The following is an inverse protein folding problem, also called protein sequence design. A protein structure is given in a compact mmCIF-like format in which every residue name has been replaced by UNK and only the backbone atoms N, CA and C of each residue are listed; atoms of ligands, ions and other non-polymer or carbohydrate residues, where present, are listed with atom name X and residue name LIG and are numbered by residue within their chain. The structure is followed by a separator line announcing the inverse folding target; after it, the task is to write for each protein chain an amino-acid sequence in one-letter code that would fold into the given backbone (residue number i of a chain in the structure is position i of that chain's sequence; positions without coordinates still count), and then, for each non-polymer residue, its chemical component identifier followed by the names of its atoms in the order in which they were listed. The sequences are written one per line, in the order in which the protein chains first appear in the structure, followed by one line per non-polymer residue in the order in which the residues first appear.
data_IF_446661699001
#
_entry.id   IF_446661699001
#
_cell.length_a   1.000
_cell.length_b   1.000
_cell.length_c   1.000
_cell.angle_alpha   90.00
_cell.angle_beta   90.00
_cell.angle_gamma   90.00
#
_symmetry.space_group_name_H-M   'P 1'
#
loop_
_entity.id
_entity.type
_entity.pdbx_description
1 polymer ?
#
# COMPACT_ATOMS: atom_id res chain seq x y z
N UNK A 1 10.10 -7.64 -9.48
CA UNK A 1 9.35 -6.80 -9.31
C UNK A 1 8.61 -6.79 -8.17
N UNK A 2 9.00 -5.93 -7.50
CA UNK A 2 8.73 -4.62 -7.14
C UNK A 2 7.55 -4.41 -5.53
N UNK A 3 8.56 -3.91 -5.26
CA UNK A 3 8.64 -4.17 -3.56
C UNK A 3 7.61 -3.68 -2.99
N UNK A 4 6.39 -3.47 -2.96
CA UNK A 4 5.67 -2.53 -2.48
C UNK A 4 5.74 -1.41 -1.59
N UNK A 5 7.07 -1.25 -1.30
CA UNK A 5 7.93 -0.31 -0.57
C UNK A 5 8.43 0.83 -1.26
N UNK A 6 8.16 0.95 -2.82
CA UNK A 6 8.70 1.71 -3.86
C UNK A 6 7.49 2.25 -4.72
N UNK A 7 6.25 1.55 -4.38
CA UNK A 7 4.85 1.56 -4.99
C UNK A 7 4.13 2.66 -3.98
N UNK A 8 3.63 3.44 -4.34
CA UNK A 8 2.88 4.48 -3.51
C UNK A 8 1.35 4.00 -3.54
N UNK A 9 0.90 3.59 -2.68
CA UNK A 9 -0.29 3.51 -2.25
C UNK A 9 -1.44 4.63 -3.23
N UNK A 10 -2.01 5.62 -2.88
CA UNK A 10 -2.25 6.24 -3.96
C UNK A 10 -2.00 6.72 -5.59
N UNK A 11 -0.73 7.18 -5.46
CA UNK A 11 -0.12 7.83 -6.85
C UNK A 11 0.15 6.68 -7.99
N UNK A 12 0.42 5.39 -7.50
CA UNK A 12 0.67 4.69 -8.23
C UNK A 12 -0.19 2.86 -8.38
N UNK A 13 -0.14 2.71 -9.90
CA UNK A 13 -1.03 1.54 -10.32
C UNK A 13 -1.07 0.16 -9.75
N UNK A 14 -0.90 0.12 -8.48
CA UNK A 14 -0.96 -1.35 -7.80
C UNK A 14 -2.04 -2.01 -7.94
N UNK A 15 -3.37 -2.01 -7.95
CA UNK A 15 -4.90 -2.23 -8.13
C UNK A 15 -5.20 -2.79 -10.04
N UNK A 16 -5.43 -3.47 -10.60
CA UNK A 16 -5.94 -4.07 -11.77
C UNK A 16 -7.05 -2.23 -12.49
N UNK A 17 -7.68 -1.56 -11.24
CA UNK A 17 -8.68 -1.05 -11.20
C UNK A 17 -8.38 0.75 -11.66
N UNK A 18 -6.71 0.59 -11.33
CA UNK A 18 -6.11 2.14 -11.70
C UNK A 18 -5.42 2.65 -10.47
N UNK A 19 -5.64 3.41 -10.60
CA UNK A 19 -4.63 4.69 -9.24
C UNK A 19 -5.51 5.10 -8.10
N UNK A 20 -5.93 4.65 -7.06
CA UNK A 20 -6.66 5.08 -5.81
C UNK A 20 -7.19 6.04 -5.63
N UNK A 21 -6.14 7.38 -6.17
CA UNK A 21 -6.49 8.82 -6.09
C UNK A 21 -7.72 8.92 -7.03
N UNK A 22 -7.80 8.74 -8.21
CA UNK A 22 -8.41 8.91 -8.65
C UNK A 22 -9.91 8.07 -8.79
N UNK A 23 -10.04 6.93 -8.48
CA UNK A 23 -11.22 6.06 -7.87
C UNK A 23 -11.31 6.89 -6.95
N UNK A 24 -11.25 6.73 -5.27
CA UNK A 24 -11.52 7.07 -4.58
C UNK A 24 -11.13 8.81 -3.77
N UNK A 25 -11.12 9.93 -4.39
CA UNK A 25 -10.63 10.48 -4.33
C UNK A 25 -11.31 11.25 -2.86
N UNK A 26 -12.28 11.41 -2.60
CA UNK A 26 -12.89 11.48 -1.12
C UNK A 26 -11.94 11.25 -0.22
N UNK A 27 -11.69 9.66 -0.34
CA UNK A 27 -10.78 8.88 0.75
C UNK A 27 -9.57 9.80 0.62
N UNK A 28 -8.71 9.41 -0.77
CA UNK A 28 -7.36 10.39 -0.85
C UNK A 28 -7.55 11.69 -0.27
N UNK A 29 -8.51 12.77 -0.07
CA UNK A 29 -8.49 13.80 0.66
C UNK A 29 -8.16 13.59 2.15
N UNK A 30 -8.69 12.48 2.18
CA UNK A 30 -8.34 12.04 3.81
C UNK A 30 -7.09 11.84 3.99
N UNK A 31 -6.70 11.52 3.14
CA UNK A 31 -4.87 10.87 3.86
C UNK A 31 -4.02 11.90 3.89
N UNK A 32 -3.02 11.95 5.34
CA UNK A 32 -2.57 12.64 5.19
C UNK A 32 -1.01 12.50 5.16
N UNK A 33 -0.97 11.26 4.72
CA UNK A 33 0.80 10.37 4.14
C UNK A 33 0.36 10.39 3.25
N UNK A 34 -0.07 11.39 2.15
CA UNK A 34 0.69 11.20 0.72
C UNK A 34 0.99 9.87 -0.18
N UNK A 35 2.46 9.79 0.74
CA UNK A 35 4.21 9.28 -0.14
C UNK A 35 3.68 7.71 0.95
N UNK A 36 2.81 7.70 1.31
CA UNK A 36 2.76 6.41 1.94
C UNK A 36 2.69 5.09 1.07
N UNK A 37 3.66 4.16 1.07
CA UNK A 37 3.65 2.77 0.16
C UNK A 37 2.78 1.48 0.59
N UNK A 38 2.70 0.62 -0.08
CA UNK A 38 1.53 -0.11 -0.20
C UNK A 38 1.61 -1.04 1.14
N UNK A 39 3.35 -0.93 1.03
CA UNK A 39 3.61 -2.19 2.26
C UNK A 39 3.31 -1.45 3.79
N UNK A 40 4.34 -0.25 3.55
CA UNK A 40 3.59 -0.04 4.92
C UNK A 40 1.89 0.37 5.32
N UNK A 41 1.35 0.80 4.23
CA UNK A 41 -0.10 0.68 4.53
C UNK A 41 -0.53 -0.31 5.10
N UNK A 42 -0.45 -1.29 4.15
CA UNK A 42 -0.81 -2.56 4.87
C UNK A 42 -0.36 -3.42 5.54
N UNK A 43 0.21 -2.71 6.23
CA UNK A 43 1.45 -3.55 7.28
C UNK A 43 0.72 -3.12 8.27
N UNK A 44 -0.22 -1.76 8.68
CA UNK A 44 -1.12 -1.25 9.84
C UNK A 44 -1.81 -1.97 9.91
N UNK A 45 -2.60 -2.16 11.07
CA UNK A 45 -4.00 -2.69 11.08
C UNK A 45 -5.07 -1.99 10.53
N UNK A 46 -4.79 -0.84 10.27
CA UNK A 46 -6.21 0.18 9.54
C UNK A 46 -5.69 1.01 8.69
N UNK A 47 -6.30 1.10 7.76
CA UNK A 47 -6.17 1.94 6.54
C UNK A 47 -6.22 3.33 6.71
N UNK A 48 -7.43 3.61 8.18
CA UNK A 48 -7.25 4.79 8.64
C UNK A 48 -5.95 5.60 9.40
N UNK A 49 -4.55 4.61 9.59
CA UNK A 49 -3.93 4.79 11.13
C UNK A 49 -2.97 6.35 9.65
N UNK A 50 -2.67 6.39 8.65
CA UNK A 50 -2.36 7.45 8.44
C UNK A 50 -3.36 8.98 7.89
N UNK A 51 -4.96 8.34 8.12
CA UNK A 51 -5.96 9.56 7.77
C UNK A 51 -5.93 10.93 8.57
N UNK A 52 -5.67 12.05 8.32
CA UNK A 52 -5.79 12.97 9.40
C UNK A 52 -7.03 12.92 9.85
N UNK A 53 -8.19 12.43 9.32
CA UNK A 53 -9.83 12.37 10.46
C UNK A 53 -10.31 10.91 9.85
N UNK A 54 -10.76 10.90 10.56
CA UNK A 54 -11.63 9.54 10.57
C UNK A 54 -13.22 9.60 9.34
N UNK A 55 -13.24 9.11 8.64
CA UNK A 55 -14.61 9.00 7.68
C UNK A 55 -15.48 9.47 8.28
N UNK A 56 -16.58 10.39 8.56
CA UNK A 56 -17.77 10.79 9.16
C UNK A 56 -18.79 9.95 8.71
N UNK A 57 -19.01 9.37 7.70
CA UNK A 57 -20.36 8.89 6.84
C UNK A 57 -20.23 9.46 5.42
N UNK A 58 -21.46 9.04 5.04
CA UNK A 58 -21.52 9.36 3.85
C UNK A 58 -20.85 8.96 2.39
N UNK A 59 -20.80 9.58 1.60
CA UNK A 59 -20.05 8.97 0.91
C UNK A 59 -18.02 8.90 1.16
N UNK A 60 -17.55 9.43 1.70
CA UNK A 60 -16.19 9.42 2.56
C UNK A 60 -16.57 7.44 3.23
N UNK A 61 -17.14 7.04 4.09
CA UNK A 61 -17.56 5.53 4.40
C UNK A 61 -17.79 5.15 2.98
N UNK A 62 -19.06 5.13 2.23
CA UNK A 62 -19.17 3.85 1.09
C UNK A 62 -17.87 3.79 0.40
N UNK A 63 -16.82 4.72 -0.05
CA UNK A 63 -15.61 4.30 -0.66
C UNK A 63 -14.70 4.16 0.24
N UNK A 64 -14.06 4.04 1.55
CA UNK A 64 -13.73 3.66 2.52
C UNK A 64 -14.03 1.91 2.13
N UNK A 65 -15.19 1.62 2.72
CA UNK A 65 -15.50 0.29 2.33
C UNK A 65 -15.30 -0.20 0.66
N UNK A 66 -15.68 0.03 -0.11
CA UNK A 66 -15.10 0.11 -1.73
C UNK A 66 -13.92 -0.51 -1.07
N UNK A 67 -13.07 0.55 -0.97
CA UNK A 67 -11.67 0.27 -0.85
C UNK A 67 -11.28 -0.84 -0.45
N UNK A 68 -11.59 -1.14 1.02
CA UNK A 68 -11.34 -1.88 2.04
C UNK A 68 -11.66 -3.53 1.22
N UNK A 69 -12.61 -3.71 0.49
CA UNK A 69 -13.13 -4.24 -0.35
C UNK A 69 -12.28 -5.42 -1.32
N UNK A 70 -12.04 -3.91 -1.91
CA UNK A 70 -10.91 -4.17 -3.18
C UNK A 70 -9.20 -4.45 -2.47
N UNK A 71 -8.93 -4.28 -1.42
CA UNK A 71 -7.88 -4.52 -0.53
C UNK A 71 -7.63 -5.83 0.05
N UNK A 72 -9.00 -6.30 0.44
CA UNK A 72 -9.13 -7.39 1.56
C UNK A 72 -8.70 -9.12 0.52
N UNK A 73 -8.83 -8.92 -0.98
CA UNK A 73 -8.38 -10.16 -1.42
C UNK A 73 -6.55 -10.22 -1.48
N UNK A 74 -6.39 -8.40 -1.80
CA UNK A 74 -4.58 -8.40 -1.66
C UNK A 74 -4.04 -8.66 -0.50
N UNK A 75 -4.33 -8.45 0.83
CA UNK A 75 -4.17 -8.66 2.17
C UNK A 75 -3.79 -10.00 2.41
N UNK A 76 -5.22 -10.42 2.24
CA UNK A 76 -5.40 -12.19 2.41
C UNK A 76 -4.62 -12.90 1.44
N UNK A 77 -3.95 -12.32 0.06
CA UNK A 77 -2.55 -13.14 -0.91
C UNK A 77 -1.24 -12.95 0.38
N UNK A 78 -1.58 -11.19 0.23
CA UNK A 78 0.22 -11.05 1.20
C UNK A 78 0.24 -12.03 2.16
N UNK A 79 -1.14 -11.82 3.07
CA UNK A 79 -1.05 -12.64 4.51
C UNK A 79 -1.08 -14.31 4.29
N UNK A 80 -1.29 -15.08 3.12
CA UNK A 80 -1.08 -16.26 2.94
C UNK A 80 0.91 -16.68 2.22
N UNK A 81 1.07 -15.80 1.53
CA UNK A 81 1.90 -15.76 1.15
C UNK A 81 3.14 -14.91 2.46
N UNK A 82 3.49 -15.68 3.31
CA UNK A 82 4.36 -15.38 4.10
C UNK A 82 5.34 -14.64 3.58
N UNK A 83 5.97 -13.14 4.13
CA UNK A 83 6.86 -12.45 3.84
C UNK A 83 8.06 -13.03 3.82
N UNK A 84 8.80 -13.88 2.71
CA UNK A 84 9.89 -14.21 2.21
C UNK A 84 10.29 -13.38 1.65
N UNK A 85 10.90 -12.08 1.97
CA UNK A 85 11.77 -11.29 1.40
C UNK A 85 12.95 -11.40 1.95
N UNK A 86 13.17 -12.45 1.03
CA UNK A 86 14.92 -13.06 1.07
C UNK A 86 15.33 -11.57 0.28
N UNK A 87 15.47 -10.46 1.36
CA UNK A 87 16.79 -9.46 0.72
C UNK A 87 18.07 -9.86 0.82
N UNK A 88 18.51 -11.16 0.06
CA UNK A 88 19.95 -10.50 0.16
C UNK A 88 20.41 -10.02 -0.82
N UNK A 89 20.66 -8.81 -0.81
CA UNK A 89 21.36 -7.97 -1.61
C UNK A 89 22.25 -8.48 -1.79
N UNK A 90 22.66 -9.29 -2.90
CA UNK A 90 24.48 -9.86 -3.54
C UNK A 90 25.09 -7.83 -3.07
N UNK A 91 25.80 -8.36 -2.66
CA UNK A 91 27.32 -7.23 -2.59
C UNK A 91 28.37 -8.65 -3.19
N UNK A 92 28.53 -9.13 -4.62
CA UNK A 92 29.47 -9.57 -4.78
C UNK A 92 30.31 -8.04 -4.94
N UNK A 93 31.17 -7.85 -4.27
CA UNK A 93 32.34 -6.59 -4.40
C UNK A 93 33.67 -7.41 -3.70
N UNK A 94 34.20 -7.75 -5.82
CA UNK A 94 35.37 -8.50 -5.89
C UNK A 94 36.76 -7.83 -5.30
N UNK A 95 37.63 -7.87 -4.19
CA UNK A 95 39.24 -7.91 -4.30
C UNK A 95 39.90 -8.91 -4.01
N UNK A 96 40.35 -9.54 -5.13
CA UNK A 96 41.63 -10.20 -4.73
C UNK A 96 42.53 -8.97 -5.53
N UNK A 97 43.63 -8.25 -4.90
CA UNK A 97 44.81 -9.56 -4.78
C UNK A 97 45.86 -9.81 -4.38
N UNK A 98 46.82 -11.02 -4.59
CA UNK A 98 48.18 -11.18 -4.20
C UNK A 98 48.37 -11.48 -2.48
#
# INVERSE_FOLDING_TARGET
MGNGLTTSFWDDKWCMDGKLKDLYPRVYALENQRKITVGEKLAQISLAYSFRRIPRGGVESAQMEELTNLIHPVILKQGMDSWSWSLSKSGDDEFSPN
#
